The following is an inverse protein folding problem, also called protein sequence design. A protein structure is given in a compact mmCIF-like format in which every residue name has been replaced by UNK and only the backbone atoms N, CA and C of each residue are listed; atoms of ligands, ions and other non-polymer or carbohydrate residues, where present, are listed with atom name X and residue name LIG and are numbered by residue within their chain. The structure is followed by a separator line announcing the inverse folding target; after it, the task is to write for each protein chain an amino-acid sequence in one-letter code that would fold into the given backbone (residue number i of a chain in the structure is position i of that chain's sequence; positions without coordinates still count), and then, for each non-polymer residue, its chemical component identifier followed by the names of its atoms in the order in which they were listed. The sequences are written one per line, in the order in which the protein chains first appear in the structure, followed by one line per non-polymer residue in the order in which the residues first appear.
data_IF_676716427940
#
_entry.id   IF_676716427940
#
_cell.length_a   1.000
_cell.length_b   1.000
_cell.length_c   1.000
_cell.angle_alpha   90.00
_cell.angle_beta   90.00
_cell.angle_gamma   90.00
#
_symmetry.space_group_name_H-M   'P 1'
#
loop_
_entity.id
_entity.type
_entity.pdbx_description
1 polymer ?
#
# COMPACT_ATOMS: atom_id res chain seq x y z
N UNK A 1 4.70 -6.83 -18.28
CA UNK A 1 6.16 -6.91 -18.37
C UNK A 1 6.76 -5.63 -18.89
N UNK A 2 8.10 -5.94 -19.61
CA UNK A 2 8.91 -4.54 -20.09
C UNK A 2 8.09 -3.74 -21.17
N UNK A 3 7.41 -4.71 -22.31
CA UNK A 3 6.64 -4.27 -23.08
C UNK A 3 4.99 -3.05 -22.54
N UNK A 4 4.66 -3.67 -21.74
CA UNK A 4 3.63 -2.64 -20.93
C UNK A 4 4.23 -1.44 -20.73
N UNK A 5 5.52 -1.48 -20.01
CA UNK A 5 5.65 0.08 -19.72
C UNK A 5 6.01 0.86 -21.09
N UNK A 6 6.59 0.27 -21.78
CA UNK A 6 6.77 0.91 -23.30
C UNK A 6 5.83 1.27 -23.83
N UNK A 7 4.72 0.50 -24.28
CA UNK A 7 3.33 1.25 -24.57
C UNK A 7 2.88 2.19 -23.49
N UNK A 8 2.75 2.31 -22.58
CA UNK A 8 2.57 3.30 -21.34
C UNK A 8 3.30 4.56 -21.74
N UNK A 9 4.49 4.23 -21.90
CA UNK A 9 5.58 5.52 -22.17
C UNK A 9 5.12 6.11 -23.69
N UNK A 10 5.03 5.51 -24.23
CA UNK A 10 4.39 6.28 -26.04
C UNK A 10 2.70 6.69 -25.53
N UNK A 11 1.92 6.08 -24.80
CA UNK A 11 0.63 6.73 -24.26
C UNK A 11 0.74 8.03 -23.97
N UNK A 12 1.62 8.11 -22.84
CA UNK A 12 2.50 9.19 -22.40
C UNK A 12 3.00 10.44 -22.59
N UNK A 13 3.48 10.12 -23.99
CA UNK A 13 4.44 10.87 -24.82
C UNK A 13 2.93 11.63 -25.80
N UNK A 14 2.16 11.22 -25.72
CA UNK A 14 0.86 11.26 -26.58
C UNK A 14 -0.20 12.46 -25.99
N UNK A 15 -0.49 11.71 -24.86
CA UNK A 15 -1.13 12.42 -23.74
C UNK A 15 -0.51 12.44 -22.01
N UNK A 16 0.15 13.36 -22.01
CA UNK A 16 0.86 13.15 -20.29
C UNK A 16 0.10 13.37 -19.26
N UNK A 17 -1.33 13.29 -19.12
CA UNK A 17 -2.43 13.53 -18.46
C UNK A 17 -3.22 12.48 -18.18
N UNK A 18 -2.78 11.30 -18.69
CA UNK A 18 -3.17 9.47 -18.86
C UNK A 18 -3.68 9.22 -17.44
N UNK A 19 -3.83 9.38 -16.82
CA UNK A 19 -4.19 8.73 -15.20
C UNK A 19 -3.84 7.34 -15.62
N UNK A 20 -4.91 6.83 -16.30
CA UNK A 20 -4.62 5.38 -16.42
C UNK A 20 -3.42 4.59 -16.47
N UNK A 21 -2.68 5.48 -17.32
CA UNK A 21 -1.37 4.93 -18.16
C UNK A 21 -0.13 4.82 -17.00
N UNK A 22 -0.75 6.20 -16.36
CA UNK A 22 0.52 6.44 -15.56
C UNK A 22 0.35 5.36 -14.12
N UNK A 23 -0.81 4.99 -13.98
CA UNK A 23 -0.88 4.41 -12.56
C UNK A 23 -0.79 2.90 -13.37
N UNK A 24 -1.20 1.99 -14.79
CA UNK A 24 -0.90 0.73 -14.77
C UNK A 24 0.91 0.82 -14.88
N UNK A 25 1.49 2.10 -15.68
CA UNK A 25 2.67 1.64 -15.77
C UNK A 25 3.93 1.77 -14.03
N UNK A 26 3.23 2.36 -13.45
CA UNK A 26 3.30 1.79 -11.50
C UNK A 26 3.48 0.55 -11.22
N UNK A 27 2.28 0.01 -12.07
CA UNK A 27 1.64 -1.25 -11.03
C UNK A 27 3.09 -2.73 -12.20
N UNK A 28 2.98 -2.09 -13.65
CA UNK A 28 4.25 -2.83 -14.02
C UNK A 28 5.91 -2.85 -13.49
N UNK A 29 6.15 -1.54 -13.07
CA UNK A 29 7.57 -1.21 -12.55
C UNK A 29 7.11 -1.84 -11.23
N UNK A 30 6.15 -2.47 -10.00
CA UNK A 30 6.45 -2.72 -8.61
C UNK A 30 6.37 -4.66 -9.39
N UNK A 31 5.57 -5.07 -10.64
CA UNK A 31 5.62 -6.72 -11.32
C UNK A 31 7.30 -6.77 -11.19
N UNK A 32 7.90 -5.81 -11.66
CA UNK A 32 9.65 -5.99 -11.70
C UNK A 32 11.03 -5.38 -11.24
N UNK A 33 9.94 -5.48 -9.31
CA UNK A 33 11.12 -4.93 -8.42
C UNK A 33 11.26 -3.65 -8.84
N UNK A 34 10.85 -2.61 -9.33
CA UNK A 34 11.14 -1.26 -9.95
C UNK A 34 10.44 -0.84 -9.10
N UNK A 35 10.17 -0.40 -7.95
CA UNK A 35 10.17 0.07 -6.54
C UNK A 35 10.27 1.84 -6.70
N UNK A 36 11.49 2.52 -6.75
CA UNK A 36 12.10 3.78 -7.18
C UNK A 36 10.96 4.19 -8.56
N UNK A 37 11.04 3.58 -9.90
CA UNK A 37 9.77 4.20 -10.57
C UNK A 37 8.49 4.22 -10.68
N UNK A 38 8.04 2.55 -9.58
CA UNK A 38 6.51 2.42 -9.58
C UNK A 38 6.18 3.54 -8.73
N UNK A 39 6.95 4.26 -7.39
CA UNK A 39 7.16 6.03 -6.36
C UNK A 39 6.53 6.95 -8.00
N UNK A 40 7.28 6.80 -8.83
CA UNK A 40 7.71 8.32 -9.92
C UNK A 40 5.76 8.26 -10.30
N UNK A 41 5.64 7.17 -10.74
CA UNK A 41 4.38 6.68 -11.45
C UNK A 41 2.99 7.46 -10.80
N UNK A 42 3.08 7.13 -9.39
CA UNK A 42 2.19 7.06 -8.92
C UNK A 42 1.74 8.71 -8.21
N UNK A 43 3.15 8.97 -7.78
CA UNK A 43 3.28 10.55 -7.57
C UNK A 43 2.60 11.53 -8.94
N UNK A 44 3.17 11.01 -9.91
CA UNK A 44 1.87 11.66 -11.31
C UNK A 44 0.21 11.13 -11.05
N UNK A 45 -0.06 10.19 -10.48
CA UNK A 45 -0.94 9.93 -10.45
C UNK A 45 -1.94 10.78 -9.29
N UNK A 46 -1.52 11.10 -8.44
CA UNK A 46 -1.66 11.55 -7.16
C UNK A 46 -1.37 13.15 -7.59
N UNK A 47 -0.78 13.53 -8.46
CA UNK A 47 -0.57 15.27 -8.92
C UNK A 47 -1.58 15.18 -10.05
N UNK A 48 -2.16 14.26 -10.95
CA UNK A 48 -3.16 14.84 -11.36
C UNK A 48 -4.31 14.27 -10.74
N UNK A 49 -4.40 13.56 -10.14
CA UNK A 49 -6.06 12.70 -8.75
C UNK A 49 -5.46 12.65 -7.67
N UNK A 50 -5.54 13.63 -7.14
CA UNK A 50 -5.59 13.54 -5.36
C UNK A 50 -6.25 12.61 -4.94
N UNK A 51 -7.06 12.53 -5.02
CA UNK A 51 -8.00 11.58 -4.41
C UNK A 51 -8.32 10.11 -5.15
N UNK A 52 -6.90 9.72 -5.57
CA UNK A 52 -6.85 8.30 -6.03
C UNK A 52 -6.41 7.65 -5.01
N UNK A 53 -7.37 6.97 -4.10
CA UNK A 53 -6.82 5.96 -2.78
C UNK A 53 -5.86 5.06 -2.92
N UNK A 54 -6.18 4.12 -4.21
CA UNK A 54 -5.17 3.05 -4.93
C UNK A 54 -3.44 4.25 -5.18
N UNK A 55 -3.42 5.12 -5.56
CA UNK A 55 -2.10 5.47 -6.32
C UNK A 55 -1.63 5.48 -4.80
N UNK A 56 -2.10 6.19 -3.73
CA UNK A 56 -1.53 6.05 -2.32
C UNK A 56 -1.10 4.41 -1.62
N UNK A 57 -1.82 3.67 -1.54
CA UNK A 57 -1.77 2.18 -0.94
C UNK A 57 -0.67 2.20 -1.74
N UNK A 58 -0.30 2.04 -3.43
CA UNK A 58 0.48 1.33 -4.22
C UNK A 58 2.11 2.12 -4.18
N UNK A 59 1.97 3.24 -3.48
CA UNK A 59 3.28 4.17 -2.94
C UNK A 59 3.70 3.78 -2.23
N UNK A 60 2.76 3.55 -0.77
CA UNK A 60 3.30 3.32 0.41
C UNK A 60 3.56 1.93 0.46
N UNK A 61 3.14 0.78 -0.17
CA UNK A 61 4.10 -0.17 -0.79
C UNK A 61 5.25 -0.29 -1.34
N UNK A 62 5.38 0.23 -2.57
CA UNK A 62 6.45 0.90 -2.98
C UNK A 62 7.64 0.78 -1.86
N UNK A 63 7.07 2.10 -1.45
CA UNK A 63 8.03 2.63 0.15
C UNK A 63 8.50 1.69 0.63
N UNK A 64 7.61 1.16 1.45
CA UNK A 64 7.69 -0.31 2.00
C UNK A 64 8.69 -1.65 1.92
N UNK A 65 8.64 -1.80 0.26
CA UNK A 65 9.57 -2.66 -0.33
C UNK A 65 11.01 -2.20 0.11
N UNK A 66 11.10 -0.95 -0.38
CA UNK A 66 12.76 -0.01 -0.41
C UNK A 66 13.02 -0.32 0.76
N UNK A 67 11.99 -0.63 2.26
CA UNK A 67 12.95 -0.23 3.47
C UNK A 67 12.65 1.63 3.66
N UNK A 68 11.53 2.05 3.26
CA UNK A 68 11.17 3.44 3.96
C UNK A 68 10.16 3.64 4.35
N UNK A 69 9.97 2.96 5.86
CA UNK A 69 8.95 2.86 6.17
C UNK A 69 8.09 4.09 7.26
N UNK A 70 8.74 4.68 7.05
CA UNK A 70 8.10 6.52 7.43
C UNK A 70 7.74 6.58 6.19
N UNK A 71 7.65 6.88 4.98
CA UNK A 71 7.12 7.46 4.14
C UNK A 71 5.77 6.35 3.36
N UNK A 72 6.10 5.07 3.87
CA UNK A 72 5.12 4.36 3.01
C UNK A 72 4.15 4.25 4.39
N UNK A 73 4.44 4.75 5.75
CA UNK A 73 3.10 5.19 6.70
C UNK A 73 2.51 6.61 6.49
N UNK A 74 3.01 7.60 6.05
CA UNK A 74 2.48 8.45 5.71
C UNK A 74 1.68 8.58 4.02
N UNK A 75 2.00 7.52 3.28
CA UNK A 75 0.75 7.13 2.24
C UNK A 75 0.06 6.15 2.59
N UNK A 76 -0.44 5.60 3.28
CA UNK A 76 -1.38 5.12 4.03
C UNK A 76 -2.22 6.16 4.49
N UNK A 77 -1.82 6.71 5.86
CA UNK A 77 -2.32 7.87 6.63
C UNK A 77 -2.91 8.63 5.01
N UNK A 78 -2.44 9.07 4.50
CA UNK A 78 -2.81 9.92 3.24
C UNK A 78 -4.05 8.93 2.26
N UNK A 79 -4.18 7.35 2.13
CA UNK A 79 -4.78 6.29 1.80
C UNK A 79 -6.09 6.97 2.51
N UNK A 80 -6.10 6.50 3.48
CA UNK A 80 -7.11 6.77 4.67
C UNK A 80 -7.63 8.25 4.97
N UNK A 81 -7.01 9.30 4.72
CA UNK A 81 -7.61 10.57 4.62
C UNK A 81 -8.67 11.04 3.19
N UNK A 82 -7.92 9.89 2.57
CA UNK A 82 -9.09 10.13 1.50
C UNK A 82 -10.18 9.14 1.24
N UNK A 83 -9.88 7.66 1.95
CA UNK A 83 -10.73 7.04 1.94
C UNK A 83 -10.54 5.92 3.60
N UNK A 84 -11.27 6.64 4.28
CA UNK A 84 -11.65 6.07 5.69
C UNK A 84 -12.18 4.97 5.82
N UNK A 85 -12.99 4.36 5.10
CA UNK A 85 -13.27 2.90 4.99
C UNK A 85 -12.24 1.78 3.71
N UNK A 86 -11.35 2.38 3.49
CA UNK A 86 -10.67 1.52 3.03
C UNK A 86 -9.36 0.21 3.22
N UNK A 87 -10.30 -0.75 3.43
CA UNK A 87 -9.95 -1.88 4.53
C UNK A 87 -8.47 -2.56 4.14
N UNK A 88 -8.24 -1.94 2.53
CA UNK A 88 -6.88 -2.11 2.06
C UNK A 88 -5.83 -1.16 2.37
N UNK A 89 -6.69 -0.05 2.55
CA UNK A 89 -4.96 0.58 3.23
C UNK A 89 -4.97 0.34 4.61
N UNK A 90 -5.84 0.34 5.62
CA UNK A 90 -5.96 -0.64 7.04
C UNK A 90 -5.47 -1.78 7.16
N UNK A 91 -5.44 -2.61 6.40
CA UNK A 91 -5.04 -3.88 6.42
C UNK A 91 -2.85 -3.45 5.68
N UNK A 92 -2.76 -2.94 4.35
CA UNK A 92 -1.20 -2.37 4.54
C UNK A 92 -0.53 -2.25 5.77
N UNK A 93 -1.14 -0.78 6.21
CA UNK A 93 -0.56 -0.61 7.45
C UNK A 93 -0.32 -0.48 8.75
N UNK A 94 -1.60 -2.10 9.02
CA UNK A 94 -1.27 -2.92 10.03
C UNK A 94 -0.04 -3.80 9.61
N UNK A 95 0.12 -4.44 7.86
CA UNK A 95 1.32 -4.96 8.42
C UNK A 95 2.58 -4.30 7.99
N UNK A 96 2.46 -3.15 7.84
CA UNK A 96 3.42 -2.71 8.10
C UNK A 96 3.95 -1.91 9.14
N UNK A 97 3.26 -1.83 10.21
CA UNK A 97 2.97 -1.68 12.02
C UNK A 97 3.89 -3.36 12.30
N UNK A 98 3.11 -4.19 12.15
CA UNK A 98 4.11 -5.02 12.50
C UNK A 98 5.03 -5.44 12.13
N UNK A 99 5.43 -5.21 10.79
CA UNK A 99 6.85 -5.51 10.83
C UNK A 99 7.75 -4.29 11.36
N UNK A 100 7.46 -3.36 11.81
CA UNK A 100 8.36 -2.36 13.16
C UNK A 100 7.71 -2.44 14.55
N UNK A 101 7.33 -3.91 14.58
CA UNK A 101 7.31 -3.91 16.05
C UNK A 101 5.93 -3.58 16.52
N UNK A 102 5.50 -2.98 16.23
CA UNK A 102 3.87 -1.78 16.61
C UNK A 102 3.31 -2.61 16.86
N UNK A 103 2.95 -4.29 17.70
CA UNK A 103 1.77 -4.75 17.39
C UNK A 103 0.70 -4.63 17.43
N UNK A 104 0.54 -4.16 18.63
CA UNK A 104 -0.82 -3.29 19.53
C UNK A 104 -1.30 -2.68 18.98
N UNK A 105 -0.86 -1.27 17.54
CA UNK A 105 -0.90 -0.50 17.05
C UNK A 105 -1.81 -1.71 15.43
N UNK A 106 -1.21 -2.22 15.45
CA UNK A 106 -1.30 -3.53 14.05
C UNK A 106 -2.23 -4.27 14.05
N UNK A 107 -2.52 -4.78 15.46
CA UNK A 107 -4.10 -5.23 15.82
C UNK A 107 -5.15 -4.69 15.46
N UNK A 108 -5.17 -2.96 16.13
CA UNK A 108 -6.19 -2.24 16.17
C UNK A 108 -6.01 -1.71 14.38
N UNK A 109 -5.31 -1.88 13.65
CA UNK A 109 -5.63 -1.62 12.06
C UNK A 109 -6.14 -2.61 11.35
N UNK A 110 -5.53 -4.19 11.98
CA UNK A 110 -6.13 -5.10 10.72
C UNK A 110 -7.82 -5.73 11.67
N UNK A 111 -8.10 -5.19 12.85
CA UNK A 111 -9.53 -5.26 13.23
C UNK A 111 -10.57 -3.92 12.40
N UNK A 112 -9.83 -2.63 12.07
CA UNK A 112 -10.37 -1.56 11.64
C UNK A 112 -10.85 -2.16 10.21
N UNK A 113 -9.66 -2.89 9.38
CA UNK A 113 -9.64 -3.59 7.81
C UNK A 113 -11.12 -4.54 8.14
N UNK A 114 -11.08 -5.37 8.71
CA UNK A 114 -11.96 -6.27 9.43
C UNK A 114 -13.49 -5.97 9.34
N UNK A 115 -13.50 -4.77 10.28
CA UNK A 115 -15.01 -3.83 10.19
C UNK A 115 -15.51 -3.50 9.11
N UNK A 116 -14.49 -3.22 7.83
CA UNK A 116 -14.48 -2.60 6.54
C UNK A 116 -15.38 -3.45 5.45
N UNK A 117 -14.11 -4.45 5.81
CA UNK A 117 -14.56 -5.76 4.69
C UNK A 117 -13.80 -7.35 6.27
N UNK A 118 -15.00 -8.11 6.11
CA UNK A 118 -15.30 -8.74 7.25
C UNK A 118 -14.50 -10.33 6.27
N UNK A 119 -14.58 -10.17 5.41
CA UNK A 119 -13.71 -11.36 4.52
C UNK A 119 -12.50 -11.06 3.79
N UNK A 120 -11.94 -10.01 4.06
CA UNK A 120 -11.04 -9.75 3.53
C UNK A 120 -10.16 -10.90 4.15
N UNK A 121 -9.28 -11.83 4.06
CA UNK A 121 -8.54 -13.48 4.07
C UNK A 121 -7.60 -12.91 4.71
N UNK A 122 -6.59 -12.10 4.35
CA UNK A 122 -5.08 -11.69 4.62
C UNK A 122 -5.21 -10.70 6.05
N UNK A 123 -5.97 -9.70 6.19
CA UNK A 123 -6.50 -8.95 7.03
C UNK A 123 -6.26 -10.49 8.33
N UNK A 124 -7.28 -11.06 8.34
CA UNK A 124 -7.82 -12.41 9.33
C UNK A 124 -6.32 -13.36 9.44
N UNK A 125 -5.89 -13.37 8.80
CA UNK A 125 -4.55 -14.41 8.67
C UNK A 125 -3.34 -13.32 9.29
N UNK A 126 -3.45 -11.87 9.01
CA UNK A 126 -2.05 -11.02 9.63
C UNK A 126 -2.33 -10.72 11.12
N UNK A 127 -3.88 -10.79 11.47
CA UNK A 127 -4.10 -10.05 12.59
C UNK A 127 -3.96 -12.20 13.86
N UNK A 128 -4.05 -12.69 12.97
CA UNK A 128 -3.62 -14.11 14.24
C UNK A 128 -2.61 -14.34 13.94
N UNK A 129 -1.93 -13.89 13.54
CA UNK A 129 -0.35 -14.02 13.62
C UNK A 129 0.24 -13.32 14.65
N UNK A 130 -0.15 -11.66 14.18
CA UNK A 130 -0.05 -10.70 15.63
C UNK A 130 -0.49 -11.08 17.01
N UNK A 131 -1.62 -11.82 17.12
CA UNK A 131 -2.03 -12.04 18.53
C UNK A 131 -1.33 -12.99 19.03
N UNK A 132 -0.77 -14.24 18.29
CA UNK A 132 -0.16 -15.22 18.78
C UNK A 132 1.10 -14.70 18.87
N UNK A 133 1.54 -14.01 18.36
CA UNK A 133 2.98 -13.37 18.79
C UNK A 133 3.11 -12.80 20.08
N UNK A 134 1.89 -12.07 20.15
CA UNK A 134 1.55 -11.25 21.51
C UNK A 134 1.53 -11.93 22.88
N UNK A 135 1.14 -13.29 22.75
CA UNK A 135 0.86 -14.19 23.60
C UNK A 135 1.87 -14.98 23.96
N UNK A 136 2.63 -15.33 22.87
CA UNK A 136 4.12 -15.93 23.03
C UNK A 136 4.83 -15.22 23.77
N UNK A 137 4.78 -13.74 23.50
CA UNK A 137 5.63 -12.94 24.11
C UNK A 137 5.29 -13.07 25.86
N UNK A 138 3.93 -12.84 25.95
CA UNK A 138 3.05 -12.41 27.54
C UNK A 138 3.59 -13.71 28.38
N UNK A 139 3.35 -14.83 27.39
CA UNK A 139 3.43 -16.72 28.54
C UNK A 139 5.21 -16.77 28.64
N UNK A 140 6.29 -16.10 28.04
CA UNK A 140 7.56 -16.09 27.89
C UNK A 140 8.46 -15.01 29.31
N UNK A 141 7.61 -14.18 30.15
CA UNK A 141 7.79 -13.59 31.57
C UNK A 141 6.97 -14.32 32.91
#
# INVERSE_FOLDING_TARGET
TREAIDAYTEALKIRSTYVKAWFNKGKAFQQLGMYPAAQICYSNVIRLKPNTTAAWINMGVAYREIGQYERAFECYEKALEVDPSSAVAWNNMGVLLARTGGHKRALICFNKALEHDPRLEEALVEREHVIAFIEAKRNAI
#
